data_IF_353890111628
#
_entry.id   IF_353890111628
#
_cell.length_a   1.000
_cell.length_b   1.000
_cell.length_c   1.000
_cell.angle_alpha   90.00
_cell.angle_beta   90.00
_cell.angle_gamma   90.00
#
_symmetry.space_group_name_H-M   'P 1'
#
loop_
_entity.id
_entity.type
_entity.pdbx_description
1 polymer ?
#
# COMPACT_ATOMS: atom_id res chain seq x y z
N UNK A 1 17.21 25.42 1.49
CA UNK A 1 15.62 24.28 0.96
C UNK A 1 15.96 23.88 -0.44
N UNK A 2 15.84 22.59 -0.68
CA UNK A 2 15.56 22.21 -2.11
C UNK A 2 14.48 21.49 -2.51
N UNK A 3 13.56 21.94 -3.29
CA UNK A 3 12.02 21.00 -3.64
C UNK A 3 11.99 20.37 -4.89
N UNK A 4 12.05 19.71 -5.25
CA UNK A 4 11.51 18.79 -6.21
C UNK A 4 9.69 18.62 -6.52
N UNK A 5 9.23 18.52 -7.47
CA UNK A 5 8.29 18.20 -7.71
C UNK A 5 8.13 17.84 -8.74
N UNK A 6 7.18 16.26 -9.70
CA UNK A 6 7.54 16.03 -10.95
C UNK A 6 5.93 15.00 -11.19
N UNK A 7 5.51 15.88 -11.75
CA UNK A 7 3.88 14.65 -12.22
C UNK A 7 4.23 14.04 -13.53
N UNK A 8 4.23 12.27 -13.89
CA UNK A 8 4.28 12.58 -15.17
C UNK A 8 2.95 11.44 -15.33
N UNK A 9 2.79 11.42 -16.55
CA UNK A 9 1.59 10.43 -17.11
C UNK A 9 1.99 9.78 -18.85
N UNK A 10 2.28 8.64 -18.57
CA UNK A 10 2.79 7.56 -19.81
C UNK A 10 1.90 6.66 -20.08
N UNK A 11 1.45 6.41 -21.69
CA UNK A 11 0.66 5.36 -21.86
C UNK A 11 0.71 4.19 -21.34
N UNK A 12 2.21 3.57 -20.88
CA UNK A 12 1.97 2.25 -20.94
C UNK A 12 3.22 2.23 -19.29
N UNK A 13 3.53 3.69 -19.01
CA UNK A 13 3.83 3.09 -17.33
C UNK A 13 3.20 3.95 -16.12
N UNK A 14 1.84 4.41 -16.87
CA UNK A 14 0.83 4.98 -15.77
C UNK A 14 1.06 6.39 -15.20
N UNK A 15 0.52 6.82 -14.66
CA UNK A 15 0.76 8.01 -13.30
C UNK A 15 1.81 7.49 -12.11
N UNK A 16 2.90 8.58 -12.85
CA UNK A 16 3.90 9.27 -12.00
C UNK A 16 3.46 10.08 -10.69
N UNK A 17 4.01 10.59 -9.51
CA UNK A 17 3.97 11.67 -8.77
C UNK A 17 4.67 11.45 -8.33
N UNK A 18 6.29 12.31 -7.76
CA UNK A 18 7.59 12.37 -7.28
C UNK A 18 7.27 13.55 -6.67
N UNK A 19 7.54 13.33 -5.57
CA UNK A 19 8.08 15.01 -4.44
C UNK A 19 9.48 14.64 -3.73
N UNK A 20 9.63 15.53 -3.66
CA UNK A 20 11.00 15.71 -2.33
C UNK A 20 11.31 16.83 -1.96
N UNK A 21 11.73 16.86 -0.54
CA UNK A 21 12.38 18.08 -0.42
C UNK A 21 13.33 17.50 0.10
N UNK A 22 14.48 18.77 0.25
CA UNK A 22 16.36 18.44 1.15
C UNK A 22 16.52 19.74 1.50
N UNK A 23 16.89 19.81 2.60
CA UNK A 23 17.53 20.90 3.43
C UNK A 23 18.87 20.13 3.98
N UNK A 24 19.63 21.42 3.87
CA UNK A 24 21.61 21.37 4.02
C UNK A 24 21.81 21.46 5.50
N UNK A 25 22.48 21.43 6.00
CA UNK A 25 23.04 21.87 7.18
C UNK A 25 21.95 22.64 8.05
N UNK A 26 21.17 21.91 8.67
CA UNK A 26 19.81 22.35 9.69
C UNK A 26 21.17 22.77 10.85
N UNK A 27 20.74 23.58 11.56
CA UNK A 27 21.04 23.96 12.97
C UNK A 27 20.91 23.13 14.00
N UNK A 28 19.71 21.96 13.54
CA UNK A 28 18.80 21.88 14.46
C UNK A 28 19.76 20.37 15.21
N UNK A 29 20.03 20.16 16.16
CA UNK A 29 20.62 19.22 16.93
C UNK A 29 20.19 17.97 17.13
N UNK A 30 20.00 17.38 15.80
CA UNK A 30 18.77 16.46 16.14
C UNK A 30 19.37 14.86 16.65
N UNK A 31 18.48 14.54 17.39
CA UNK A 31 19.34 12.71 18.05
C UNK A 31 19.34 12.02 16.94
N UNK A 32 20.04 11.35 16.63
CA UNK A 32 20.57 10.39 15.83
C UNK A 32 20.33 10.51 14.33
N UNK A 33 19.85 12.19 14.09
CA UNK A 33 19.96 12.39 12.53
C UNK A 33 21.12 13.26 12.26
N UNK A 34 21.66 13.03 10.87
CA UNK A 34 22.70 14.12 10.51
C UNK A 34 22.09 15.93 10.08
N UNK A 35 23.19 16.55 9.92
CA UNK A 35 22.53 18.19 9.54
C UNK A 35 21.55 17.96 7.92
N UNK A 36 21.49 16.78 7.50
CA UNK A 36 20.85 16.79 6.14
C UNK A 36 19.39 16.35 6.47
N UNK A 37 17.97 16.86 5.96
CA UNK A 37 16.70 16.38 6.13
C UNK A 37 16.22 16.67 5.21
N UNK A 38 15.64 15.65 4.81
CA UNK A 38 15.16 15.30 3.62
C UNK A 38 13.41 14.83 3.37
N UNK A 39 12.74 14.96 2.78
CA UNK A 39 11.20 14.02 2.10
C UNK A 39 11.12 13.17 1.23
N UNK A 40 10.67 12.33 1.11
CA UNK A 40 10.60 11.86 -0.50
C UNK A 40 9.24 10.98 -0.20
N UNK A 41 8.39 11.68 -1.49
CA UNK A 41 7.15 11.02 -1.38
C UNK A 41 6.93 10.19 -3.36
N UNK A 42 6.43 9.22 -3.06
CA UNK A 42 6.74 7.95 -4.86
C UNK A 42 5.07 7.64 -4.72
N UNK A 43 4.26 8.34 -5.51
CA UNK A 43 3.01 7.57 -5.97
C UNK A 43 3.00 7.29 -7.50
N UNK A 44 2.44 5.94 -7.78
CA UNK A 44 3.04 5.14 -8.90
C UNK A 44 1.68 4.45 -9.10
N UNK A 45 1.21 4.47 -10.19
CA UNK A 45 -0.33 3.91 -10.35
C UNK A 45 0.06 3.42 -12.26
N UNK A 46 -0.51 2.10 -12.58
CA UNK A 46 -0.40 1.97 -13.88
C UNK A 46 -0.83 0.73 -14.08
N UNK A 47 -1.67 0.48 -15.25
CA UNK A 47 -2.18 -0.84 -15.70
C UNK A 47 -1.08 -1.07 -17.41
N UNK A 48 0.00 -1.49 -17.51
CA UNK A 48 0.93 -1.85 -18.47
C UNK A 48 -0.04 -2.65 -19.60
N UNK A 49 -0.69 -3.76 -19.09
CA UNK A 49 -1.85 -4.39 -19.95
C UNK A 49 -2.86 -4.30 -19.62
N UNK A 50 -3.53 -5.19 -19.86
CA UNK A 50 -5.22 -5.78 -19.33
C UNK A 50 -5.03 -6.64 -18.86
N UNK A 51 -3.70 -7.28 -18.27
CA UNK A 51 -3.85 -8.50 -17.20
C UNK A 51 -2.57 -7.56 -15.83
N UNK A 52 -1.94 -6.91 -16.18
CA UNK A 52 -0.98 -6.34 -15.23
C UNK A 52 -1.03 -5.18 -14.60
N UNK A 53 -1.59 -5.15 -13.51
CA UNK A 53 -1.46 -3.35 -12.55
C UNK A 53 -0.58 -3.70 -11.52
N UNK A 54 0.46 -2.23 -11.50
CA UNK A 54 1.28 -1.80 -10.61
C UNK A 54 0.71 -1.13 -9.93
N UNK A 55 0.97 -0.40 -8.67
CA UNK A 55 1.32 0.38 -7.41
C UNK A 55 1.89 0.72 -6.66
N UNK A 56 2.76 1.96 -6.17
CA UNK A 56 3.42 2.35 -5.10
C UNK A 56 2.71 3.60 -4.84
N UNK A 57 3.39 3.40 -3.17
CA UNK A 57 2.47 4.25 -2.08
C UNK A 57 3.95 4.23 -1.39
N UNK A 58 4.52 5.41 -1.90
CA UNK A 58 5.78 5.50 -0.76
C UNK A 58 6.26 7.04 -0.43
N UNK A 59 6.07 6.68 0.71
CA UNK A 59 6.50 8.36 1.98
C UNK A 59 7.89 7.74 2.79
N UNK A 60 8.87 8.25 2.94
CA UNK A 60 9.99 8.41 3.69
C UNK A 60 10.47 9.92 4.20
N UNK A 61 10.95 9.94 5.83
CA UNK A 61 11.58 11.08 5.52
C UNK A 61 12.94 10.92 6.40
N UNK A 62 13.80 11.63 6.42
CA UNK A 62 15.63 11.66 7.07
C UNK A 62 15.43 11.10 8.82
N UNK A 63 14.24 12.21 9.37
CA UNK A 63 13.55 11.73 11.12
C UNK A 63 12.91 12.54 11.02
N UNK A 64 11.93 11.51 12.84
CA UNK A 64 10.91 11.47 13.01
C UNK A 64 10.28 13.39 12.96
N UNK A 65 11.13 14.35 13.83
CA UNK A 65 10.75 15.53 13.83
C UNK A 65 10.57 16.18 12.26
N UNK A 66 10.96 15.81 11.36
CA UNK A 66 10.94 16.91 9.69
C UNK A 66 9.72 17.00 9.54
N UNK A 67 8.78 16.39 9.80
CA UNK A 67 7.26 16.87 9.58
C UNK A 67 6.82 18.07 10.30
N UNK A 68 7.11 17.71 11.47
CA UNK A 68 6.81 18.75 12.97
C UNK A 68 7.14 19.86 12.61
N UNK A 69 8.36 20.30 12.53
CA UNK A 69 9.29 21.34 12.59
C UNK A 69 8.92 22.33 11.11
N UNK A 70 9.13 21.82 9.91
CA UNK A 70 8.58 22.26 8.68
C UNK A 70 7.56 22.60 8.49
N UNK A 71 7.18 24.07 8.72
CA UNK A 71 5.39 25.02 8.92
C UNK A 71 5.18 24.78 7.47
N UNK A 72 5.96 24.50 6.64
CA UNK A 72 4.95 24.47 4.68
C UNK A 72 4.11 23.14 4.74
N UNK A 73 4.34 22.23 5.92
CA UNK A 73 3.54 20.75 5.56
C UNK A 73 2.21 21.26 6.02
N UNK A 74 1.12 20.68 4.91
CA UNK A 74 -0.38 20.89 5.45
C UNK A 74 -0.14 20.14 6.41
N UNK A 75 -1.85 20.60 7.40
CA UNK A 75 -1.98 19.77 8.65
C UNK A 75 -2.07 18.11 8.76
N UNK A 76 -2.50 17.80 7.81
CA UNK A 76 -2.39 16.61 7.64
C UNK A 76 -1.54 15.57 7.38
N UNK A 77 -0.01 16.55 7.28
CA UNK A 77 1.38 15.74 7.06
C UNK A 77 1.50 15.85 8.43
N UNK A 78 1.34 16.90 9.21
CA UNK A 78 1.93 17.07 10.77
C UNK A 78 1.13 15.89 11.72
N UNK A 79 -0.19 15.52 10.97
CA UNK A 79 -1.25 14.14 12.04
C UNK A 79 -0.87 13.19 11.31
N UNK A 80 0.32 13.42 10.82
CA UNK A 80 0.79 11.53 10.58
C UNK A 80 1.77 11.18 11.50
N UNK A 81 0.87 9.93 12.08
CA UNK A 81 2.13 9.26 12.64
C UNK A 81 3.04 7.97 12.41
N UNK A 82 2.51 7.83 10.90
CA UNK A 82 3.55 6.95 10.41
C UNK A 82 3.22 6.88 8.71
N UNK A 83 4.45 6.64 8.10
CA UNK A 83 4.50 7.16 6.61
C UNK A 83 4.42 5.96 6.04
N UNK A 84 3.15 5.13 5.22
CA UNK A 84 3.15 4.23 4.15
C UNK A 84 4.06 4.13 3.72
N UNK A 85 4.70 2.73 3.08
CA UNK A 85 5.77 2.33 2.32
C UNK A 85 5.38 0.83 1.35
N UNK A 86 4.94 0.74 0.37
CA UNK A 86 3.90 -0.32 -0.21
C UNK A 86 4.28 -0.16 -1.44
N UNK A 87 4.78 -1.40 -2.04
CA UNK A 87 4.89 -1.84 -3.38
C UNK A 87 3.72 -2.96 -3.50
N UNK A 88 3.15 -3.02 -5.07
CA UNK A 88 1.87 -4.26 -5.23
C UNK A 88 2.18 -4.26 -7.17
N UNK A 89 1.94 -5.41 -6.99
CA UNK A 89 1.75 -5.90 -8.65
C UNK A 89 0.61 -6.81 -8.36
N UNK A 90 -0.14 -6.83 -8.98
CA UNK A 90 -1.72 -7.54 -9.55
C UNK A 90 -1.90 -8.00 -11.25
N UNK A 91 -1.78 -9.66 -11.14
CA UNK A 91 -1.55 -10.35 -12.26
C UNK A 91 -3.50 -10.76 -12.66
N UNK A 92 -4.23 -10.51 -13.22
CA UNK A 92 -5.31 -11.01 -13.93
C UNK A 92 -5.32 -12.04 -14.87
N UNK A 93 -5.68 -13.42 -14.68
CA UNK A 93 -5.28 -13.78 -15.80
C UNK A 93 -6.76 -15.26 -15.10
N UNK A 94 -7.73 -15.33 -16.75
CA UNK A 94 -8.86 -15.52 -16.63
C UNK A 94 -9.81 -15.21 -15.89
N UNK A 95 -9.87 -16.17 -14.71
CA UNK A 95 -10.94 -16.20 -13.58
C UNK A 95 -9.92 -15.99 -12.52
N UNK A 96 -8.88 -16.22 -12.23
CA UNK A 96 -7.88 -15.53 -11.13
C UNK A 96 -7.43 -14.22 -10.92
N UNK A 97 -7.12 -13.45 -10.20
CA UNK A 97 -6.60 -12.42 -9.48
C UNK A 97 -5.20 -12.65 -8.70
N UNK A 98 -4.17 -12.78 -9.24
CA UNK A 98 -3.01 -13.06 -8.01
C UNK A 98 -2.28 -11.88 -7.51
N UNK A 99 -1.83 -11.33 -6.40
CA UNK A 99 -1.14 -10.32 -6.23
C UNK A 99 -0.10 -10.27 -5.13
N UNK A 100 0.71 -10.15 -5.50
CA UNK A 100 2.42 -9.40 -4.66
C UNK A 100 2.19 -8.41 -4.21
N UNK A 101 2.83 -7.73 -2.94
CA UNK A 101 2.63 -7.10 -2.49
C UNK A 101 3.82 -6.98 -1.35
N UNK A 102 4.36 -5.90 -1.30
CA UNK A 102 5.06 -5.64 -0.19
C UNK A 102 4.81 -4.04 0.76
N UNK A 103 4.88 -4.58 1.99
CA UNK A 103 4.13 -2.72 2.78
C UNK A 103 4.96 -2.67 4.36
N UNK A 104 5.72 -1.92 4.51
CA UNK A 104 5.95 -1.52 5.61
C UNK A 104 5.97 -0.07 5.94
N UNK A 105 5.66 0.56 7.46
CA UNK A 105 5.70 1.58 7.55
C UNK A 105 6.60 2.12 8.35
N UNK A 106 7.49 3.81 8.46
CA UNK A 106 8.42 4.54 9.00
C UNK A 106 7.21 4.74 10.28
N UNK A 107 7.49 4.73 11.30
CA UNK A 107 6.77 5.43 12.34
C UNK A 107 7.66 6.69 12.58
N UNK A 108 7.12 8.05 12.88
CA UNK A 108 6.98 9.04 13.30
C UNK A 108 7.03 9.93 14.88
N UNK A 109 5.54 8.95 15.00
CA UNK A 109 5.24 9.21 16.24
C UNK A 109 5.88 8.05 17.32
N UNK A 110 6.34 8.46 18.36
CA UNK A 110 7.36 7.63 19.03
C UNK A 110 6.20 6.82 20.06
N UNK A 111 5.35 6.55 20.32
CA UNK A 111 4.24 6.10 20.98
C UNK A 111 3.55 5.18 20.29
N UNK A 112 4.09 5.20 18.94
CA UNK A 112 3.31 3.84 17.70
C UNK A 112 4.19 2.68 17.94
N UNK A 113 3.63 1.95 18.60
CA UNK A 113 3.72 0.26 19.15
C UNK A 113 3.63 -0.54 18.18
N UNK A 114 3.04 -0.18 16.77
CA UNK A 114 2.24 -1.42 16.32
C UNK A 114 2.39 -1.24 14.86
N UNK A 115 3.59 -1.05 13.79
CA UNK A 115 3.85 -0.94 12.79
C UNK A 115 4.73 -2.48 12.14
N UNK A 116 3.63 -3.39 12.03
CA UNK A 116 3.87 -4.39 11.47
C UNK A 116 4.40 -4.48 9.70
N UNK A 117 5.73 -4.79 9.91
CA UNK A 117 5.89 -4.97 8.23
C UNK A 117 5.02 -6.66 7.54
N UNK A 118 5.01 -6.29 6.31
CA UNK A 118 4.23 -7.39 5.37
C UNK A 118 5.13 -7.54 4.34
N UNK A 119 6.09 -8.51 4.79
CA UNK A 119 7.43 -9.08 3.80
C UNK A 119 7.43 -10.22 3.61
N UNK A 120 6.99 -11.01 2.02
CA UNK A 120 5.94 -10.17 1.65
C UNK A 120 4.67 -11.13 1.89
N UNK A 121 3.34 -10.26 1.17
CA UNK A 121 2.12 -10.55 0.88
C UNK A 121 1.99 -11.15 -0.41
N UNK A 122 1.28 -12.21 -0.69
CA UNK A 122 1.18 -13.36 -1.56
C UNK A 122 -0.78 -13.47 -1.70
N UNK A 123 -1.07 -12.87 -2.76
CA UNK A 123 -2.67 -13.11 -3.00
C UNK A 123 -3.01 -14.32 -3.86
N UNK A 124 -4.23 -14.87 -4.25
CA UNK A 124 -4.86 -15.85 -5.38
C UNK A 124 -6.46 -15.39 -4.57
N UNK A 125 -6.64 -14.85 -5.97
CA UNK A 125 -8.63 -14.58 -5.77
C UNK A 125 -9.08 -15.35 -6.96
N UNK A 126 -9.54 -16.66 -6.83
CA UNK A 126 -10.40 -17.41 -8.00
C UNK A 126 -11.89 -17.19 -7.73
N UNK A 127 -12.65 -16.63 -8.93
CA UNK A 127 -13.80 -16.61 -9.43
C UNK A 127 -14.21 -17.93 -10.63
N UNK A 128 -15.48 -18.34 -10.43
CA UNK A 128 -15.43 -19.03 -10.99
C UNK A 128 -16.87 -18.99 -12.05
N UNK A 129 -16.04 -19.26 -13.43
CA UNK A 129 -17.37 -19.55 -14.40
C UNK A 129 -18.53 -20.69 -13.77
N UNK A 130 -18.65 -20.50 -12.92
CA UNK A 130 -19.67 -21.35 -12.41
C UNK A 130 -21.12 -21.68 -13.01
N UNK A 131 -21.40 -22.33 -14.01
CA UNK A 131 -22.51 -22.48 -14.73
C UNK A 131 -23.00 -23.59 -13.72
N UNK A 132 -22.77 -23.73 -12.35
CA UNK A 132 -23.33 -24.76 -11.43
C UNK A 132 -25.23 -23.74 -10.97
N UNK A 133 -25.72 -23.65 -12.14
CA UNK A 133 -26.80 -22.44 -12.29
C UNK A 133 -26.51 -20.89 -12.00
N UNK A 134 -27.36 -20.60 -10.99
CA UNK A 134 -27.10 -19.00 -10.86
C UNK A 134 -25.77 -18.71 -9.28
N UNK A 135 -25.28 -19.97 -9.06
CA UNK A 135 -24.26 -19.85 -8.22
C UNK A 135 -22.70 -19.53 -8.88
N UNK A 136 -21.99 -18.60 -7.91
CA UNK A 136 -20.90 -18.07 -8.40
C UNK A 136 -19.90 -18.56 -7.55
N UNK A 137 -19.04 -19.63 -7.32
CA UNK A 137 -18.30 -20.15 -6.13
C UNK A 137 -16.69 -19.09 -6.40
N UNK A 138 -16.39 -18.85 -5.03
CA UNK A 138 -15.13 -17.94 -4.65
C UNK A 138 -14.23 -18.37 -3.72
N UNK A 139 -13.09 -18.63 -4.05
CA UNK A 139 -11.99 -19.16 -3.22
C UNK A 139 -10.90 -17.70 -3.44
N UNK A 140 -10.71 -17.19 -2.04
CA UNK A 140 -9.89 -16.80 -2.06
C UNK A 140 -8.24 -16.80 -1.18
N UNK A 141 -7.23 -17.15 -0.98
CA UNK A 141 -6.17 -17.21 -0.78
C UNK A 141 -5.10 -16.30 -0.22
N UNK A 142 -4.55 -16.14 0.30
CA UNK A 142 -3.62 -15.19 1.17
C UNK A 142 -2.78 -16.02 1.95
N UNK A 143 -0.93 -15.48 1.55
CA UNK A 143 -0.35 -15.92 2.79
C UNK A 143 0.33 -14.56 2.63
N UNK A 144 1.10 -14.03 4.18
CA UNK A 144 2.36 -12.82 4.28
C UNK A 144 2.63 -13.40 5.91
N UNK A 145 3.91 -12.77 5.66
CA UNK A 145 5.26 -12.99 7.05
C UNK A 145 5.15 -11.34 7.05
N UNK A 146 4.87 -11.90 8.78
CA UNK A 146 4.51 -10.63 9.24
C UNK A 146 6.22 -10.32 10.24
N UNK A 147 6.75 -9.39 10.29
CA UNK A 147 7.98 -9.20 10.63
C UNK A 147 7.85 -7.61 11.36
N UNK A 148 8.33 -7.06 12.60
CA UNK A 148 8.43 -6.06 13.55
C UNK A 148 9.75 -5.83 13.74
N UNK A 149 9.94 -4.52 14.19
CA UNK A 149 11.31 -4.06 14.88
C UNK A 149 11.31 -4.33 16.38
N UNK A 150 10.36 -4.32 17.02
CA UNK A 150 9.58 -4.19 18.17
C UNK A 150 9.85 -5.91 18.66
N UNK A 151 9.79 -5.69 20.03
CA UNK A 151 10.41 -7.40 20.72
C UNK A 151 8.29 -7.92 20.54
N UNK A 152 8.12 -8.21 19.97
CA UNK A 152 6.37 -8.51 19.40
C UNK A 152 6.70 -9.74 18.57
N UNK A 153 5.73 -10.99 18.55
CA UNK A 153 5.76 -11.89 17.82
C UNK A 153 5.32 -11.57 16.31
N UNK A 154 6.47 -12.83 15.88
CA UNK A 154 6.89 -12.39 14.64
C UNK A 154 6.31 -13.77 13.72
N UNK A 155 5.73 -13.97 12.69
CA UNK A 155 5.05 -15.08 11.87
C UNK A 155 4.86 -15.01 10.82
N UNK A 156 4.21 -16.36 10.35
CA UNK A 156 3.75 -16.05 8.61
C UNK A 156 2.57 -16.70 9.14
N UNK A 157 1.27 -15.85 8.15
CA UNK A 157 -0.32 -16.13 8.55
C UNK A 157 -0.74 -16.30 7.40
N UNK A 158 -1.09 -17.75 6.90
CA UNK A 158 -1.87 -18.11 5.71
C UNK A 158 -3.63 -17.69 6.12
N UNK A 159 -3.85 -17.66 5.30
CA UNK A 159 -5.88 -17.54 5.28
C UNK A 159 -6.61 -17.75 4.07
N UNK A 160 -7.18 -18.77 3.88
CA UNK A 160 -8.58 -19.21 3.07
C UNK A 160 -9.74 -18.78 3.14
N UNK A 161 -10.23 -18.90 2.18
CA UNK A 161 -12.34 -18.40 2.41
C UNK A 161 -12.29 -18.92 1.11
N UNK A 162 -13.49 -19.81 1.26
CA UNK A 162 -14.39 -20.67 0.06
C UNK A 162 -15.64 -19.66 0.03
N UNK A 163 -16.19 -19.55 -0.65
CA UNK A 163 -17.23 -18.71 -0.50
C UNK A 163 -18.22 -19.09 -1.90
N UNK A 164 -19.56 -18.73 -1.63
CA UNK A 164 -20.54 -19.02 -2.75
C UNK A 164 -21.43 -17.65 -2.87
N UNK A 165 -21.34 -17.06 -4.14
CA UNK A 165 -22.20 -15.79 -4.31
C UNK A 165 -23.53 -16.25 -4.79
N UNK A 166 -24.32 -15.47 -4.43
CA UNK A 166 -25.72 -16.24 -5.47
C UNK A 166 -26.53 -14.25 -5.82
N UNK A 167 -26.00 -13.77 -7.21
CA UNK A 167 -26.99 -12.76 -7.40
C UNK A 167 -28.29 -13.12 -8.09
N UNK A 168 -29.32 -12.35 -7.11
CA UNK A 168 -30.49 -12.27 -7.83
C UNK A 168 -30.58 -11.34 -8.15
N UNK A 169 -30.88 -10.75 -9.50
CA UNK A 169 -31.10 -9.76 -10.86
C UNK A 169 -32.63 -9.96 -11.42
N UNK A 170 -33.22 -9.21 -10.85
CA UNK A 170 -35.19 -8.86 -11.64
C UNK A 170 -35.34 -6.84 -12.01
N UNK A 171 -35.80 -7.11 -13.35
CA UNK A 171 -36.58 -5.60 -13.20
C UNK A 171 -36.81 -5.36 -12.33
N UNK A 172 -37.20 -5.41 -11.30
CA UNK A 172 -37.27 -4.30 -10.24
C UNK A 172 -36.49 -4.06 -9.49
N UNK A 173 -35.19 -5.14 -9.32
CA UNK A 173 -34.15 -5.11 -8.17
C UNK A 173 -33.58 -5.67 -8.31
N UNK A 174 -32.56 -6.40 -7.63
CA UNK A 174 -31.30 -7.49 -7.41
C UNK A 174 -31.00 -7.60 -5.60
N UNK A 175 -30.53 -8.19 -5.50
CA UNK A 175 -30.48 -9.04 -4.27
C UNK A 175 -28.92 -10.29 -4.56
N UNK A 176 -28.25 -9.66 -3.40
CA UNK A 176 -26.40 -10.20 -3.52
C UNK A 176 -26.54 -11.10 -2.74
N UNK A 177 -26.67 -12.26 -2.62
CA UNK A 177 -26.14 -12.99 -0.87
C UNK A 177 -24.94 -13.87 -0.85
N UNK A 178 -23.83 -13.71 -0.22
CA UNK A 178 -22.43 -14.08 -0.05
C UNK A 178 -22.80 -15.31 1.38
N UNK A 179 -22.50 -16.64 1.44
CA UNK A 179 -22.20 -17.58 2.12
C UNK A 179 -21.00 -18.08 2.32
#
# INVERSE_FOLDING_TARGET
>A
MHQLNTRFLGRQIGFWDVSGTYLRDDDLDISGGGNNRWLVNVMQSSDPSAQLRTSIDFSKVSDNEYLRDLENNTLSAQRQTALLQRARVDWLADNWLFGLAAQQFQSIAEDLTDNYKRLPQVSAVWRGDAKLGPLEPLLKLQAANFDTDLDKVKGQRVYQELGVNLPITRDYGFLNTSL
#
